data_IF_607319809912
#
_entry.id   IF_607319809912
#
_cell.length_a   1.000
_cell.length_b   1.000
_cell.length_c   1.000
_cell.angle_alpha   90.00
_cell.angle_beta   90.00
_cell.angle_gamma   90.00
#
_symmetry.space_group_name_H-M   'P 1'
#
loop_
_entity.id
_entity.type
_entity.pdbx_description
1 polymer ?
#
# COMPACT_ATOMS: atom_id res chain seq x y z
N UNK A 1 34.13 37.58 51.78
CA UNK A 1 35.02 36.35 52.38
C UNK A 1 34.96 35.14 52.97
N UNK A 2 35.51 34.36 52.65
CA UNK A 2 35.58 33.09 52.98
C UNK A 2 34.41 32.42 53.35
N UNK A 3 34.35 30.54 52.85
CA UNK A 3 34.87 29.53 52.35
C UNK A 3 34.34 28.33 52.67
N UNK A 4 34.70 27.29 51.77
CA UNK A 4 34.77 26.10 52.36
C UNK A 4 33.69 25.32 52.52
N UNK A 5 33.11 23.95 52.29
CA UNK A 5 33.57 22.87 52.02
C UNK A 5 32.99 22.11 50.65
N UNK A 6 34.13 21.46 49.77
CA UNK A 6 33.96 20.41 49.09
C UNK A 6 33.63 19.26 49.85
N UNK A 7 33.35 17.60 48.96
CA UNK A 7 34.10 17.59 48.06
C UNK A 7 33.12 16.06 46.99
N UNK A 8 33.27 15.61 45.90
CA UNK A 8 33.98 14.59 45.07
C UNK A 8 32.47 13.73 44.97
N UNK A 9 32.04 13.37 43.63
CA UNK A 9 33.07 12.41 42.62
C UNK A 9 32.41 13.00 41.37
N UNK A 10 33.69 12.92 40.52
CA UNK A 10 33.65 12.59 39.30
C UNK A 10 34.89 12.17 38.50
N UNK A 11 35.06 11.30 38.29
CA UNK A 11 36.40 10.56 37.49
C UNK A 11 35.81 9.51 37.33
N UNK A 12 35.99 8.67 35.46
CA UNK A 12 36.35 8.01 35.13
C UNK A 12 35.45 8.05 33.23
N UNK A 13 35.75 8.74 32.74
CA UNK A 13 36.86 8.71 31.70
C UNK A 13 37.00 7.57 30.92
N UNK A 14 36.97 7.84 29.66
CA UNK A 14 36.98 7.35 28.65
C UNK A 14 38.07 5.97 28.42
N UNK A 15 38.45 4.61 28.00
CA UNK A 15 38.82 3.79 27.40
C UNK A 15 38.00 2.27 27.45
N UNK A 16 37.65 1.51 26.96
CA UNK A 16 38.65 1.07 25.43
C UNK A 16 38.44 0.55 24.08
N UNK A 17 38.32 1.15 22.72
CA UNK A 17 38.48 0.72 22.11
C UNK A 17 40.10 0.18 21.50
N UNK A 18 39.51 -1.05 21.33
CA UNK A 18 40.61 -2.38 20.98
C UNK A 18 39.94 -3.59 20.32
N UNK A 19 39.98 -3.80 18.89
CA UNK A 19 40.81 -3.69 18.15
C UNK A 19 42.09 -4.48 17.87
N UNK A 20 41.72 -5.86 17.52
CA UNK A 20 42.63 -6.78 16.70
C UNK A 20 41.49 -6.86 15.28
N UNK A 21 41.91 -6.84 14.51
CA UNK A 21 43.15 -7.27 13.80
C UNK A 21 42.84 -9.20 13.33
N UNK A 22 43.20 -9.03 12.02
CA UNK A 22 43.24 -10.76 10.92
C UNK A 22 44.16 -11.17 11.36
N UNK A 23 43.98 -12.08 11.03
CA UNK A 23 45.12 -13.48 10.29
C UNK A 23 44.71 -14.81 10.27
N UNK A 24 45.11 -15.38 9.04
CA UNK A 24 44.62 -16.84 8.68
C UNK A 24 45.58 -18.03 8.74
N UNK A 25 44.72 -19.11 8.30
CA UNK A 25 44.93 -20.23 8.44
C UNK A 25 45.86 -21.38 9.55
N UNK A 26 44.87 -22.23 10.08
CA UNK A 26 45.45 -23.60 9.61
C UNK A 26 44.90 -24.75 10.20
N UNK A 27 44.04 -25.31 9.41
CA UNK A 27 43.65 -26.95 9.62
C UNK A 27 44.08 -28.17 10.67
N UNK A 28 42.97 -29.01 10.65
CA UNK A 28 43.08 -29.95 11.04
C UNK A 28 43.37 -30.78 12.72
N UNK A 29 42.44 -31.57 13.27
CA UNK A 29 42.31 -32.68 12.82
C UNK A 29 40.96 -33.81 13.02
N UNK A 30 41.68 -34.98 12.93
CA UNK A 30 40.35 -35.99 12.30
C UNK A 30 40.61 -37.37 13.56
N UNK A 31 39.61 -37.84 14.25
CA UNK A 31 39.47 -39.27 14.91
C UNK A 31 38.96 -40.30 14.45
N UNK A 32 39.41 -40.61 13.05
CA UNK A 32 38.79 -42.33 12.85
C UNK A 32 39.12 -43.26 14.32
N UNK A 33 38.14 -44.13 14.42
CA UNK A 33 38.26 -46.29 14.40
C UNK A 33 36.99 -46.88 14.68
N UNK A 34 36.24 -47.37 14.86
CA UNK A 34 36.56 -48.76 13.69
C UNK A 34 35.36 -49.83 14.51
N UNK A 35 35.26 -50.96 13.36
CA UNK A 35 36.24 -51.45 11.87
C UNK A 35 35.14 -51.98 10.87
N UNK A 36 35.22 -52.46 10.23
CA UNK A 36 34.94 -54.00 8.56
C UNK A 36 34.66 -55.32 9.59
N UNK A 37 34.40 -56.30 8.55
CA UNK A 37 34.02 -56.75 7.41
C UNK A 37 33.18 -57.62 7.31
N UNK A 38 32.62 -57.65 5.86
CA UNK A 38 32.23 -58.57 5.06
C UNK A 38 32.59 -58.38 3.38
N UNK A 39 33.26 -59.25 2.51
CA UNK A 39 33.22 -59.27 1.34
C UNK A 39 32.39 -60.54 0.70
N UNK A 40 31.35 -60.35 -0.29
CA UNK A 40 31.74 -61.41 -1.06
C UNK A 40 31.53 -60.76 -3.12
N UNK A 41 32.75 -61.57 -3.73
CA UNK A 41 32.75 -60.76 -5.27
C UNK A 41 31.60 -61.98 -6.08
N UNK A 42 31.50 -61.31 -7.34
CA UNK A 42 31.41 -62.02 -8.71
C UNK A 42 30.02 -61.24 -9.18
N UNK A 43 30.10 -60.66 -10.20
CA UNK A 43 30.78 -61.34 -11.69
C UNK A 43 30.90 -60.40 -12.67
N UNK A 44 31.76 -60.18 -13.29
CA UNK A 44 32.02 -59.06 -14.74
C UNK A 44 31.06 -59.80 -15.89
N UNK A 45 30.51 -59.34 -16.84
CA UNK A 45 30.55 -59.09 -18.61
C UNK A 45 30.37 -57.79 -18.88
N UNK A 46 31.42 -57.87 -19.82
CA UNK A 46 31.10 -56.02 -20.81
C UNK A 46 29.64 -56.22 -21.70
N UNK A 47 28.95 -55.13 -21.91
CA UNK A 47 28.27 -54.93 -23.13
C UNK A 47 28.70 -53.52 -23.01
N UNK A 48 29.40 -52.68 -24.20
CA UNK A 48 29.51 -51.39 -24.35
C UNK A 48 28.12 -51.23 -25.14
N UNK A 49 27.03 -50.17 -25.24
CA UNK A 49 26.03 -49.85 -26.42
C UNK A 49 25.47 -48.36 -25.63
N UNK A 50 26.94 -47.13 -25.89
CA UNK A 50 26.09 -46.02 -26.00
C UNK A 50 24.65 -46.00 -26.12
N UNK A 51 24.32 -44.83 -25.13
CA UNK A 51 22.95 -44.80 -25.09
C UNK A 51 22.70 -43.32 -24.90
N UNK A 52 23.69 -42.43 -25.45
CA UNK A 52 24.01 -40.53 -25.17
C UNK A 52 22.59 -40.37 -26.35
N UNK A 53 21.32 -40.81 -25.84
CA UNK A 53 20.40 -40.13 -27.28
C UNK A 53 19.14 -40.21 -25.84
N UNK A 54 18.98 -39.39 -24.57
CA UNK A 54 17.81 -38.84 -24.20
C UNK A 54 18.49 -37.89 -23.62
N UNK A 55 19.25 -36.56 -23.89
CA UNK A 55 18.99 -35.59 -22.65
C UNK A 55 18.44 -34.13 -23.50
N UNK A 56 18.11 -34.94 -24.69
CA UNK A 56 17.87 -33.15 -25.40
C UNK A 56 16.00 -33.69 -25.43
N UNK A 57 15.80 -34.50 -25.22
CA UNK A 57 13.94 -34.74 -25.21
C UNK A 57 13.62 -33.85 -23.75
N UNK A 58 14.62 -34.00 -23.00
CA UNK A 58 14.19 -33.41 -21.58
C UNK A 58 13.65 -31.75 -21.72
N UNK A 59 15.52 -31.27 -22.10
CA UNK A 59 15.61 -29.90 -22.08
C UNK A 59 14.31 -29.07 -22.97
N UNK A 60 14.08 -29.75 -24.09
CA UNK A 60 13.49 -28.89 -25.08
C UNK A 60 11.79 -29.20 -24.17
N UNK A 61 11.27 -30.26 -23.82
CA UNK A 61 10.67 -30.43 -23.10
C UNK A 61 10.06 -29.81 -21.88
N UNK A 62 10.92 -29.13 -21.27
CA UNK A 62 11.29 -28.17 -19.99
C UNK A 62 10.89 -27.45 -20.70
N UNK A 63 11.73 -26.43 -21.71
CA UNK A 63 11.44 -24.85 -21.76
C UNK A 63 9.78 -24.80 -22.44
N UNK A 64 9.23 -25.83 -23.28
CA UNK A 64 8.06 -25.14 -23.52
C UNK A 64 7.29 -25.15 -22.61
N UNK A 65 7.25 -26.40 -21.62
CA UNK A 65 6.22 -25.99 -20.38
C UNK A 65 6.60 -24.72 -19.13
N UNK A 66 8.18 -23.94 -19.36
CA UNK A 66 8.40 -23.17 -18.72
C UNK A 66 8.48 -21.85 -19.61
N UNK A 67 8.05 -21.64 -20.93
CA UNK A 67 7.74 -20.79 -22.03
C UNK A 67 6.83 -19.95 -21.37
N UNK A 68 6.12 -19.97 -20.98
CA UNK A 68 5.20 -18.27 -19.62
C UNK A 68 6.10 -17.73 -18.84
N UNK A 69 6.97 -18.44 -18.29
CA UNK A 69 8.31 -17.59 -17.88
C UNK A 69 9.30 -16.57 -18.67
N UNK A 70 9.39 -16.95 -19.99
CA UNK A 70 9.76 -16.07 -20.85
C UNK A 70 9.69 -14.51 -21.62
N UNK A 71 8.00 -14.32 -20.85
CA UNK A 71 7.84 -13.05 -21.07
C UNK A 71 7.31 -12.34 -19.96
N UNK A 72 8.28 -12.81 -18.84
CA UNK A 72 8.33 -12.03 -17.33
C UNK A 72 9.49 -10.89 -17.69
N UNK A 73 9.57 -10.02 -17.25
CA UNK A 73 10.43 -9.27 -16.95
C UNK A 73 11.86 -9.69 -16.11
N UNK A 74 13.06 -9.13 -16.47
CA UNK A 74 14.23 -9.95 -15.76
C UNK A 74 14.74 -8.60 -14.51
N UNK A 75 14.74 -9.15 -12.99
CA UNK A 75 15.14 -8.38 -12.03
C UNK A 75 15.33 -6.78 -12.09
N UNK A 76 15.45 -5.71 -11.57
CA UNK A 76 16.78 -5.04 -11.92
C UNK A 76 17.97 -5.38 -11.57
N UNK A 77 18.64 -4.87 -12.64
CA UNK A 77 20.05 -4.83 -12.40
C UNK A 77 20.75 -3.44 -11.55
N UNK A 78 20.15 -2.25 -11.71
CA UNK A 78 20.56 -1.49 -10.75
C UNK A 78 20.10 -0.57 -10.20
N UNK A 79 20.77 0.14 -9.20
CA UNK A 79 19.43 1.09 -7.91
C UNK A 79 18.47 1.94 -8.64
N UNK A 80 18.55 2.10 -10.03
CA UNK A 80 17.37 3.00 -10.25
C UNK A 80 16.32 2.51 -11.06
N UNK A 81 16.72 0.97 -11.58
CA UNK A 81 15.35 0.38 -11.96
C UNK A 81 14.97 -0.21 -10.58
N UNK A 82 15.39 -0.55 -9.67
CA UNK A 82 14.93 -0.90 -8.30
C UNK A 82 14.24 -0.19 -7.66
N UNK A 83 14.21 1.61 -7.58
CA UNK A 83 13.77 2.25 -7.00
C UNK A 83 12.50 2.26 -8.13
N UNK A 84 12.16 2.57 -9.43
CA UNK A 84 11.28 2.12 -10.14
C UNK A 84 11.14 1.19 -10.89
N UNK A 85 10.80 -0.01 -9.92
CA UNK A 85 9.73 -0.83 -10.06
C UNK A 85 8.68 -1.26 -9.76
N UNK A 86 7.51 -2.04 -10.58
CA UNK A 86 6.29 -1.99 -9.71
C UNK A 86 6.46 -2.94 -8.78
N UNK A 87 4.65 -2.89 -7.73
CA UNK A 87 4.33 -3.83 -7.40
C UNK A 87 3.94 -4.87 -7.80
N UNK A 88 5.02 -6.13 -7.19
CA UNK A 88 4.54 -7.71 -7.52
C UNK A 88 2.87 -7.66 -7.04
N UNK A 89 1.94 -8.88 -7.76
CA UNK A 89 0.36 -9.29 -6.88
C UNK A 89 0.43 -10.01 -5.45
N UNK A 90 1.52 -10.21 -4.94
CA UNK A 90 1.91 -10.66 -3.58
C UNK A 90 2.98 -9.50 -2.97
N UNK A 91 3.16 -8.59 -3.14
CA UNK A 91 4.04 -7.67 -2.53
C UNK A 91 4.05 -7.46 -1.09
N UNK A 92 5.01 -7.64 0.01
CA UNK A 92 5.35 -7.46 1.54
C UNK A 92 4.67 -6.62 2.27
N UNK A 93 3.23 -5.89 2.13
CA UNK A 93 2.87 -4.87 2.77
C UNK A 93 2.58 -5.64 3.96
N UNK A 94 3.53 -5.67 5.13
CA UNK A 94 3.38 -6.04 6.36
C UNK A 94 2.24 -6.34 7.72
N UNK A 95 1.58 -5.47 7.03
CA UNK A 95 0.51 -5.42 7.81
C UNK A 95 -1.07 -6.35 7.13
N UNK A 96 -0.74 -7.00 6.23
CA UNK A 96 -2.21 -7.11 5.19
C UNK A 96 -2.00 -8.80 4.92
N UNK A 97 -1.04 -9.34 4.96
CA UNK A 97 -0.70 -11.15 4.91
C UNK A 97 -1.35 -12.42 5.72
N UNK A 98 -2.52 -11.63 5.24
CA UNK A 98 -3.43 -13.14 6.63
C UNK A 98 -3.29 -14.57 5.79
N UNK A 99 -3.65 -15.59 6.11
CA UNK A 99 -3.10 -17.28 5.68
C UNK A 99 -3.30 -17.21 4.43
N UNK A 100 -5.26 -16.67 4.07
CA UNK A 100 -5.43 -16.40 2.43
C UNK A 100 -4.39 -15.96 1.26
N UNK A 101 -3.76 -15.55 1.68
CA UNK A 101 -2.66 -14.87 0.90
C UNK A 101 -1.49 -15.55 0.85
N UNK A 102 -0.94 -15.99 2.00
CA UNK A 102 0.18 -17.21 1.54
C UNK A 102 -0.19 -18.57 0.97
N UNK A 103 -2.24 -19.08 0.94
CA UNK A 103 -2.97 -19.87 0.06
C UNK A 103 -2.45 -19.49 -0.96
N UNK A 104 -2.88 -17.90 -1.81
CA UNK A 104 -2.81 -18.04 -3.12
C UNK A 104 -1.03 -17.74 -4.00
N UNK A 105 -0.11 -17.15 -2.98
CA UNK A 105 1.34 -17.01 -3.47
C UNK A 105 1.68 -18.33 -3.42
N UNK A 106 1.18 -19.70 -2.61
CA UNK A 106 1.91 -21.04 -2.74
C UNK A 106 1.16 -21.52 -3.83
N UNK A 107 -0.06 -21.21 -4.31
CA UNK A 107 -0.72 -22.17 -5.65
C UNK A 107 -0.18 -21.65 -7.09
N UNK A 108 0.15 -19.84 -6.49
CA UNK A 108 0.58 -19.68 -7.68
C UNK A 108 2.47 -20.09 -8.09
N UNK A 109 3.00 -20.21 -6.67
CA UNK A 109 4.30 -21.27 -6.84
C UNK A 109 4.25 -22.38 -7.63
N UNK A 110 2.92 -23.25 -7.23
CA UNK A 110 2.86 -24.37 -7.47
C UNK A 110 2.69 -24.71 -9.28
N UNK A 111 2.43 -23.35 -9.74
CA UNK A 111 2.92 -23.83 -11.42
C UNK A 111 3.85 -24.40 -11.90
N UNK A 112 4.83 -23.41 -11.35
CA UNK A 112 6.61 -24.11 -11.19
C UNK A 112 6.78 -25.34 -11.27
N UNK A 113 7.17 -26.44 -12.11
CA UNK A 113 8.19 -27.52 -12.02
C UNK A 113 9.25 -27.21 -10.96
N UNK A 114 9.30 -28.58 -10.51
CA UNK A 114 10.82 -29.18 -9.97
C UNK A 114 12.03 -28.60 -11.30
N UNK A 115 12.51 -27.40 -10.43
CA UNK A 115 13.91 -27.18 -11.21
C UNK A 115 15.09 -28.96 -11.42
N UNK A 116 15.04 -29.10 -12.46
CA UNK A 116 16.52 -30.06 -12.95
C UNK A 116 17.79 -29.89 -11.79
N UNK A 117 18.30 -30.76 -11.40
CA UNK A 117 19.96 -30.80 -10.26
C UNK A 117 20.73 -29.74 -11.39
N UNK A 118 20.87 -30.33 -12.22
CA UNK A 118 21.85 -29.68 -13.16
C UNK A 118 21.25 -28.58 -14.16
N UNK A 119 20.20 -27.26 -13.65
CA UNK A 119 19.67 -26.76 -14.27
C UNK A 119 20.51 -25.64 -14.65
N UNK A 120 20.34 -24.93 -15.92
CA UNK A 120 21.39 -23.52 -16.55
C UNK A 120 20.85 -22.64 -15.39
N UNK A 121 21.97 -21.59 -15.68
CA UNK A 121 21.86 -20.32 -15.52
C UNK A 121 20.39 -19.53 -16.21
N UNK A 122 20.51 -20.04 -17.10
CA UNK A 122 19.38 -19.58 -17.68
C UNK A 122 17.46 -19.75 -17.22
N UNK A 123 17.70 -21.00 -16.62
CA UNK A 123 16.21 -21.44 -16.25
C UNK A 123 16.34 -21.05 -14.76
N UNK A 124 17.45 -20.88 -14.07
CA UNK A 124 17.57 -20.47 -12.77
C UNK A 124 17.26 -19.01 -12.57
N UNK A 125 17.37 -17.93 -13.66
CA UNK A 125 16.94 -16.64 -14.11
C UNK A 125 15.71 -16.44 -14.51
N UNK A 126 14.76 -17.48 -14.99
CA UNK A 126 13.28 -17.76 -15.73
C UNK A 126 12.65 -17.31 -14.13
N UNK A 127 13.36 -18.73 -13.17
CA UNK A 127 12.43 -18.82 -12.26
C UNK A 127 12.34 -17.68 -11.14
N UNK A 128 13.40 -17.38 -10.60
CA UNK A 128 14.10 -16.17 -9.83
C UNK A 128 13.00 -14.87 -10.21
N UNK A 129 13.08 -14.60 -11.73
CA UNK A 129 12.26 -13.16 -12.30
C UNK A 129 10.83 -13.50 -12.04
N UNK A 130 10.30 -14.56 -12.24
CA UNK A 130 8.90 -14.89 -11.42
C UNK A 130 8.82 -14.56 -10.50
N UNK A 131 9.13 -15.85 -9.78
CA UNK A 131 9.20 -15.59 -8.06
C UNK A 131 9.49 -13.85 -7.41
N UNK A 132 10.34 -13.51 -8.21
CA UNK A 132 10.54 -12.22 -7.71
C UNK A 132 9.13 -10.90 -8.40
N UNK A 133 8.57 -11.19 -9.81
CA UNK A 133 7.88 -10.50 -10.21
C UNK A 133 6.38 -10.26 -8.82
N UNK A 134 6.29 -11.79 -8.47
CA UNK A 134 5.09 -12.21 -7.81
C UNK A 134 4.96 -10.84 -6.16
N UNK A 135 6.43 -11.08 -5.63
CA UNK A 135 6.60 -10.46 -4.32
C UNK A 135 7.31 -9.16 -4.45
N UNK A 136 7.77 -8.63 -5.89
CA UNK A 136 8.10 -7.30 -5.42
C UNK A 136 7.72 -6.41 -4.57
N UNK A 137 7.94 -5.67 -3.87
CA UNK A 137 7.80 -4.41 -3.01
C UNK A 137 8.07 -2.90 -4.37
N UNK A 138 6.71 -2.11 -4.27
CA UNK A 138 7.68 -0.78 -5.13
C UNK A 138 7.94 0.02 -3.66
N UNK A 139 8.34 0.99 -4.48
CA UNK A 139 9.34 2.12 -3.54
C UNK A 139 8.60 3.08 -3.93
N UNK A 140 7.31 3.71 -3.02
CA UNK A 140 6.68 5.29 -3.43
C UNK A 140 7.71 6.15 -3.07
N UNK A 141 7.53 7.30 -3.79
CA UNK A 141 8.55 8.61 -3.57
C UNK A 141 8.39 8.91 -2.10
N UNK A 142 9.45 9.09 -1.25
CA UNK A 142 9.59 9.50 0.02
C UNK A 142 8.48 11.22 -0.03
N UNK A 143 8.38 11.76 -0.53
CA UNK A 143 7.44 12.70 -0.26
C UNK A 143 5.88 12.33 -0.56
N UNK A 144 5.74 11.14 -1.22
CA UNK A 144 3.90 11.13 -1.26
C UNK A 144 4.06 10.21 0.34
N UNK A 145 5.06 9.35 0.81
CA UNK A 145 4.90 8.62 2.13
C UNK A 145 4.94 9.53 2.95
N UNK A 146 5.70 11.07 2.76
CA UNK A 146 5.50 12.11 3.92
C UNK A 146 4.00 12.58 3.77
N UNK A 147 3.58 13.18 2.37
CA UNK A 147 2.38 13.71 2.54
C UNK A 147 1.26 12.63 3.15
N UNK A 148 0.91 11.25 2.90
CA UNK A 148 -0.08 10.73 3.05
C UNK A 148 0.47 10.47 4.83
N UNK A 149 1.61 10.19 5.49
CA UNK A 149 1.70 10.85 7.06
C UNK A 149 1.29 12.16 7.45
N UNK A 150 1.36 13.51 6.81
CA UNK A 150 1.27 14.59 7.40
C UNK A 150 -0.72 14.86 6.70
N UNK A 151 -0.87 13.95 6.09
CA UNK A 151 -2.34 14.23 6.14
C UNK A 151 -3.12 13.16 7.07
N UNK A 152 -2.36 11.81 7.33
CA UNK A 152 -2.99 11.23 8.32
C UNK A 152 -2.80 12.01 9.86
N UNK A 153 -1.77 12.62 9.77
CA UNK A 153 -1.29 13.21 11.18
C UNK A 153 -1.83 14.94 11.58
N UNK A 154 -2.77 15.06 10.21
CA UNK A 154 -3.34 16.41 10.18
C UNK A 154 -4.03 16.28 11.24
N UNK A 155 -3.63 17.51 12.58
CA UNK A 155 -5.28 17.47 13.68
C UNK A 155 -3.81 17.31 15.05
N UNK A 156 -2.93 16.62 14.95
CA UNK A 156 -1.98 16.48 15.64
C UNK A 156 -1.03 17.03 16.31
N UNK A 157 -1.31 17.49 18.18
CA UNK A 157 -0.68 18.70 17.94
C UNK A 157 0.72 18.71 18.65
N UNK A 158 1.18 17.61 17.89
CA UNK A 158 2.94 17.30 18.92
C UNK A 158 3.56 17.58 17.53
N UNK A 159 2.93 17.94 16.09
CA UNK A 159 3.67 17.82 14.84
C UNK A 159 4.34 19.04 14.62
N UNK A 160 5.67 19.11 13.86
CA UNK A 160 6.69 20.59 13.82
C UNK A 160 6.38 21.23 13.51
N UNK A 161 5.01 21.72 12.61
CA UNK A 161 4.64 22.59 11.46
C UNK A 161 3.27 22.20 11.85
N UNK A 162 2.97 24.04 12.45
CA UNK A 162 1.74 24.55 12.47
C UNK A 162 0.49 24.28 11.96
N UNK A 163 0.88 24.14 10.72
CA UNK A 163 0.27 24.28 9.54
C UNK A 163 -0.69 22.66 9.55
N UNK A 164 -0.57 22.07 10.38
CA UNK A 164 -1.19 20.62 10.22
C UNK A 164 -1.62 20.23 11.84
N UNK A 165 -1.86 21.23 12.34
CA UNK A 165 -2.54 21.34 13.96
C UNK A 165 -3.94 21.62 13.75
N UNK A 166 -4.79 20.72 14.86
CA UNK A 166 -6.14 21.42 14.58
C UNK A 166 -5.96 22.90 14.94
N UNK A 167 -6.29 23.73 14.14
CA UNK A 167 -6.85 25.17 14.44
C UNK A 167 -7.80 25.23 15.10
N UNK A 168 -7.55 26.16 16.39
CA UNK A 168 -8.64 26.27 17.42
C UNK A 168 -10.33 27.17 16.90
N UNK A 169 -10.60 27.25 15.42
CA UNK A 169 -11.46 27.46 15.12
C UNK A 169 -11.67 26.03 13.28
N UNK A 170 -12.81 25.58 14.22
CA UNK A 170 -13.47 24.76 13.01
C UNK A 170 -13.96 25.42 12.03
N UNK A 171 -13.84 25.55 10.37
CA UNK A 171 -14.87 25.89 9.55
C UNK A 171 -15.14 24.76 8.94
N UNK A 172 -16.42 24.84 8.49
CA UNK A 172 -16.86 23.44 7.75
C UNK A 172 -18.09 23.82 6.89
N UNK A 173 -17.72 23.62 5.32
CA UNK A 173 -18.65 24.04 4.47
C UNK A 173 -19.30 22.65 3.96
N UNK A 174 -20.50 22.82 3.84
CA UNK A 174 -21.13 22.14 3.63
C UNK A 174 -22.01 22.35 2.27
N UNK A 175 -21.53 21.41 0.92
CA UNK A 175 -21.94 21.56 -0.88
C UNK A 175 -23.21 20.64 -0.93
N UNK A 176 -24.38 21.24 -1.36
CA UNK A 176 -25.14 19.97 -1.57
C UNK A 176 -25.79 20.47 -3.25
N UNK A 177 -25.63 19.07 -3.99
CA UNK A 177 -26.28 18.96 -5.33
C UNK A 177 -27.98 19.30 -5.26
N UNK A 178 -29.06 19.74 -5.66
CA UNK A 178 -30.30 19.98 -5.73
C UNK A 178 -30.91 19.72 -7.19
N UNK A 179 -29.66 19.07 -7.88
CA UNK A 179 -30.55 18.85 -9.10
C UNK A 179 -31.49 17.75 -9.30
N UNK A 180 -32.48 17.83 -10.14
CA UNK A 180 -33.75 16.62 -10.14
C UNK A 180 -33.09 15.18 -10.13
N UNK A 181 -31.89 14.95 -10.60
CA UNK A 181 -31.45 13.62 -10.42
C UNK A 181 -31.15 13.36 -9.22
N UNK A 182 -30.89 13.79 -8.23
CA UNK A 182 -31.26 13.68 -7.15
C UNK A 182 -32.39 13.12 -6.07
N UNK A 183 -33.51 13.19 -6.59
CA UNK A 183 -34.92 12.82 -7.00
C UNK A 183 -35.23 11.56 -7.10
N UNK A 184 -33.95 10.75 -7.70
CA UNK A 184 -33.87 9.34 -8.05
C UNK A 184 -34.17 8.82 -6.62
N UNK A 185 -34.65 7.47 -7.07
CA UNK A 185 -34.48 6.65 -5.56
C UNK A 185 -33.64 5.62 -5.70
N UNK A 186 -32.72 5.34 -4.38
CA UNK A 186 -31.92 4.08 -4.14
C UNK A 186 -32.36 3.50 -3.10
N UNK A 187 -33.29 2.18 -3.70
CA UNK A 187 -34.29 1.31 -2.16
C UNK A 187 -35.40 2.09 -1.88
N UNK A 188 -35.69 2.73 -1.09
CA UNK A 188 -37.12 2.97 -0.28
C UNK A 188 -36.69 4.36 -0.23
N UNK A 189 -35.60 4.77 -0.36
CA UNK A 189 -34.83 6.39 -0.33
C UNK A 189 -34.94 7.15 -1.44
N UNK A 190 -35.05 8.55 -1.66
CA UNK A 190 -33.89 9.49 -2.91
C UNK A 190 -32.91 10.00 -2.35
N UNK A 191 -32.27 9.80 -3.19
CA UNK A 191 -30.25 10.01 -3.02
C UNK A 191 -30.60 11.53 -2.37
N UNK A 192 -31.52 12.83 -2.07
CA UNK A 192 -31.67 13.64 -1.73
C UNK A 192 -31.74 12.97 -0.33
N UNK A 193 -33.02 12.45 0.14
CA UNK A 193 -33.26 12.00 1.31
C UNK A 193 -32.20 11.28 2.11
N UNK A 194 -31.15 10.36 1.68
CA UNK A 194 -29.88 9.92 2.17
C UNK A 194 -28.72 10.75 2.11
N UNK A 195 -28.40 11.96 0.99
CA UNK A 195 -28.18 12.87 1.64
C UNK A 195 -28.29 14.24 2.80
N UNK A 196 -29.04 14.41 2.81
CA UNK A 196 -30.07 15.07 3.94
C UNK A 196 -29.37 14.35 5.34
N UNK A 197 -29.80 12.80 5.58
CA UNK A 197 -30.03 11.89 6.58
C UNK A 197 -28.25 12.10 6.95
N UNK A 198 -27.36 11.99 6.11
CA UNK A 198 -25.62 11.61 5.73
C UNK A 198 -25.44 13.30 6.41
N UNK A 199 -25.81 14.51 6.08
CA UNK A 199 -25.50 15.68 6.36
C UNK A 199 -25.79 15.68 7.60
N UNK A 200 -27.21 15.71 8.21
CA UNK A 200 -27.10 15.31 9.55
C UNK A 200 -27.18 14.72 10.19
N UNK A 201 -26.27 13.71 9.77
CA UNK A 201 -25.84 12.62 11.19
C UNK A 201 -24.07 12.82 11.11
N UNK A 202 -23.52 13.65 10.05
CA UNK A 202 -21.96 14.33 10.14
C UNK A 202 -22.59 15.36 11.33
N UNK A 203 -23.60 16.34 11.11
CA UNK A 203 -23.23 17.61 11.85
C UNK A 203 -23.74 17.67 13.20
N UNK A 204 -24.38 16.27 13.76
CA UNK A 204 -24.10 15.86 15.35
C UNK A 204 -22.99 15.74 15.31
N UNK A 205 -21.76 15.43 14.77
CA UNK A 205 -20.58 15.26 15.08
C UNK A 205 -20.00 16.40 15.12
N UNK A 206 -19.95 17.52 14.97
CA UNK A 206 -19.61 18.58 14.87
C UNK A 206 -19.43 19.65 16.03
N UNK A 207 -18.49 20.12 16.35
CA UNK A 207 -18.27 21.07 18.05
C UNK A 207 -18.72 21.78 17.76
N UNK A 208 -19.66 22.42 18.69
CA UNK A 208 -20.64 23.97 18.96
C UNK A 208 -19.88 24.77 18.45
N UNK A 209 -18.52 25.03 18.61
CA UNK A 209 -17.37 25.74 18.44
C UNK A 209 -16.99 26.37 17.06
N UNK A 210 -17.71 25.34 16.04
CA UNK A 210 -17.81 25.17 14.66
C UNK A 210 -18.17 26.43 13.53
N UNK A 211 -17.51 26.99 13.01
CA UNK A 211 -18.19 27.64 11.90
C UNK A 211 -18.59 27.16 11.09
N UNK A 212 -19.79 26.90 10.89
CA UNK A 212 -20.24 26.11 9.41
C UNK A 212 -20.98 27.06 8.28
N UNK A 213 -20.81 27.00 7.11
CA UNK A 213 -21.39 27.68 6.08
C UNK A 213 -22.29 26.26 4.72
N UNK A 214 -23.57 26.39 4.42
CA UNK A 214 -24.50 25.71 3.75
C UNK A 214 -24.37 26.21 2.41
N UNK A 215 -24.15 25.96 1.73
CA UNK A 215 -24.22 26.40 -0.24
C UNK A 215 -24.94 25.17 -0.89
N UNK A 216 -25.97 25.13 -1.91
CA UNK A 216 -26.73 24.75 -2.47
C UNK A 216 -26.59 24.84 -3.79
N UNK A 217 -26.52 24.19 -4.95
CA UNK A 217 -26.28 24.20 -6.17
C UNK A 217 -26.91 23.40 -6.95
N UNK A 218 -27.35 23.99 -8.48
CA UNK A 218 -28.66 22.79 -8.95
C UNK A 218 -29.69 23.26 -8.97
N UNK A 219 -30.09 23.91 -7.65
CA UNK A 219 -31.83 24.14 -7.04
C UNK A 219 -32.92 25.19 -7.97
N UNK A 220 -32.10 25.77 -8.65
CA UNK A 220 -32.90 26.73 -10.17
C UNK A 220 -33.00 26.55 -11.24
N UNK A 221 -34.42 26.59 -11.68
CA UNK A 221 -35.07 25.84 -13.23
C UNK A 221 -35.73 24.78 -12.74
N UNK A 222 -35.75 24.13 -13.93
CA UNK A 222 -36.59 23.03 -13.94
C UNK A 222 -35.57 21.73 -14.77
N UNK A 223 -36.04 20.61 -14.10
CA UNK A 223 -34.94 19.25 -15.15
C UNK A 223 -35.16 18.94 -16.47
N UNK A 224 -35.49 20.42 -17.03
CA UNK A 224 -35.04 20.29 -18.63
C UNK A 224 -33.82 20.59 -19.03
N UNK A 225 -32.87 20.58 -20.26
CA UNK A 225 -32.04 20.86 -20.62
C UNK A 225 -32.52 22.31 -21.24
N UNK A 226 -33.58 23.45 -21.43
CA UNK A 226 -33.44 24.52 -21.40
C UNK A 226 -33.17 25.38 -20.23
N UNK A 227 -33.27 24.82 -19.02
CA UNK A 227 -32.75 25.83 -17.69
C UNK A 227 -31.14 25.31 -17.25
N UNK A 228 -30.83 24.55 -18.01
CA UNK A 228 -29.35 24.40 -17.73
C UNK A 228 -28.35 25.35 -17.44
N UNK A 229 -28.09 26.55 -18.00
CA UNK A 229 -27.51 27.98 -17.52
C UNK A 229 -28.07 28.62 -16.26
N UNK A 230 -28.88 28.36 -16.45
CA UNK A 230 -29.75 28.79 -15.05
C UNK A 230 -29.73 27.74 -13.43
N UNK A 231 -29.66 26.86 -13.76
CA UNK A 231 -29.49 25.85 -12.72
C UNK A 231 -27.83 25.49 -12.70
N UNK A 232 -26.77 25.93 -13.43
CA UNK A 232 -25.47 25.74 -13.41
C UNK A 232 -24.81 27.00 -13.03
N UNK A 233 -25.65 27.94 -13.11
CA UNK A 233 -25.16 29.57 -12.24
C UNK A 233 -25.53 29.81 -10.69
N UNK A 234 -26.25 29.14 -10.45
CA UNK A 234 -27.03 28.90 -9.10
C UNK A 234 -26.54 28.35 -8.38
N UNK A 235 -25.27 29.15 -7.69
CA UNK A 235 -24.90 28.17 -6.21
C UNK A 235 -25.33 29.57 -5.46
N UNK A 236 -25.79 28.97 -4.19
CA UNK A 236 -26.69 29.87 -3.62
C UNK A 236 -26.20 29.16 -2.00
N UNK A 237 -25.69 30.52 -1.11
CA UNK A 237 -25.07 30.07 0.49
C UNK A 237 -26.79 30.39 1.39
N UNK A 238 -27.33 29.25 1.49
CA UNK A 238 -28.34 29.64 2.30
C UNK A 238 -28.27 29.97 3.72
N UNK A 239 -27.50 28.73 4.20
CA UNK A 239 -26.86 29.49 5.80
C UNK A 239 -25.45 30.12 5.95
N UNK A 240 -25.14 30.71 6.34
CA UNK A 240 -23.74 31.63 6.39
C UNK A 240 -22.84 31.36 7.40
N UNK A 241 -21.44 31.74 7.19
CA UNK A 241 -20.34 31.42 8.25
C UNK A 241 -20.93 32.02 9.56
N UNK A 242 -21.03 30.90 10.52
CA UNK A 242 -21.41 31.10 11.44
C UNK A 242 -21.36 30.30 12.62
N UNK A 243 -21.22 30.30 13.55
CA UNK A 243 -21.44 29.64 14.75
C UNK A 243 -22.47 28.38 13.98
N UNK A 244 -22.22 27.06 14.60
CA UNK A 244 -23.13 26.11 14.74
C UNK A 244 -24.37 26.34 15.24
N UNK A 245 -25.55 26.35 14.70
CA UNK A 245 -27.35 25.82 14.93
C UNK A 245 -27.46 24.98 14.57
N UNK A 246 -27.88 23.74 15.14
CA UNK A 246 -28.66 22.73 14.38
C UNK A 246 -29.91 23.16 13.88
N UNK A 247 -30.93 24.03 14.85
CA UNK A 247 -32.25 24.60 14.81
C UNK A 247 -32.24 25.55 13.46
N UNK A 248 -31.38 26.12 12.97
CA UNK A 248 -31.28 27.10 12.00
C UNK A 248 -31.01 26.01 10.94
N UNK A 249 -30.06 25.48 11.03
CA UNK A 249 -29.53 24.44 9.72
C UNK A 249 -30.23 23.61 9.13
N UNK A 250 -31.27 22.90 10.01
CA UNK A 250 -31.92 21.84 10.00
C UNK A 250 -33.39 22.63 9.11
N UNK A 251 -33.81 23.87 9.46
CA UNK A 251 -34.56 24.59 8.77
C UNK A 251 -34.24 24.71 7.35
N UNK A 252 -32.79 25.32 7.12
CA UNK A 252 -32.39 25.23 5.54
C UNK A 252 -32.34 24.17 5.23
N UNK A 253 -31.50 23.32 5.39
CA UNK A 253 -31.83 21.65 4.52
C UNK A 253 -33.44 21.04 4.47
N UNK A 254 -34.17 21.63 5.35
CA UNK A 254 -35.40 20.99 4.74
C UNK A 254 -36.37 21.19 3.84
N UNK A 255 -35.97 22.81 3.22
CA UNK A 255 -36.15 23.58 2.37
C UNK A 255 -35.70 22.90 0.84
N UNK A 256 -34.75 22.33 1.27
CA UNK A 256 -34.10 22.08 -0.46
C UNK A 256 -34.60 20.89 -1.11
N UNK A 257 -35.31 20.98 -2.15
CA UNK A 257 -36.46 20.20 -3.17
C UNK A 257 -35.07 19.92 -4.43
N UNK A 258 -34.68 18.59 -4.96
CA UNK A 258 -34.54 17.98 -6.34
C UNK A 258 -34.87 18.85 -6.92
N UNK A 259 -34.84 19.81 -7.16
CA UNK A 259 -35.64 21.12 -8.85
C UNK A 259 -34.00 21.22 -9.41
N UNK A 260 -33.97 20.94 -10.66
CA UNK A 260 -33.13 21.89 -11.39
C UNK A 260 -32.21 21.09 -12.62
N UNK A 261 -31.10 21.41 -13.06
CA UNK A 261 -30.16 20.71 -14.03
C UNK A 261 -29.37 20.97 -13.59
N UNK A 262 -28.27 19.61 -13.03
CA UNK A 262 -26.71 19.32 -12.61
C UNK A 262 -26.13 18.99 -14.30
N UNK A 263 -24.41 19.17 -14.30
CA UNK A 263 -23.56 18.95 -15.38
C UNK A 263 -22.57 18.80 -14.52
N UNK A 264 -21.92 17.62 -14.63
CA UNK A 264 -20.71 17.38 -13.68
C UNK A 264 -19.07 18.37 -13.83
N UNK A 265 -19.35 19.16 -14.48
CA UNK A 265 -17.87 20.47 -14.81
C UNK A 265 -18.10 21.80 -14.28
N UNK A 266 -18.95 21.81 -13.00
CA UNK A 266 -18.72 22.87 -12.06
C UNK A 266 -17.85 22.99 -10.87
N UNK A 267 -17.59 22.15 -10.58
CA UNK A 267 -16.69 22.40 -9.33
C UNK A 267 -15.41 22.05 -10.15
#
# INVERSE_FOLDING_TARGET
MINLKLPLVLVISATLLIGCTSDEDSQNEIEENKSNPKQETSERNDESTNDSINDITSEESFLESVSFLEDIPSTPGTAKELINQAEGEFAIHSSEWGDEKYSELAKETEKLKPLPKDASEKELDLYYNYIYSLVAEDFPDPQETIKKWEFGSFGDPDLPDSRYHFKENYNIEVLLDASGSMGAYIGEQTMMQIAKESINNFMKQVPEEANVSFRVYGHKGTGDSSDKEMSCSAIEQVYGYATYDEDKFQKELDKIEPAGWTHWQTL
#
